data_IF_022372183864
#
_entry.id   IF_022372183864
#
_cell.length_a   1.000
_cell.length_b   1.000
_cell.length_c   1.000
_cell.angle_alpha   90.00
_cell.angle_beta   90.00
_cell.angle_gamma   90.00
#
_symmetry.space_group_name_H-M   'P 1'
#
loop_
_entity.id
_entity.type
_entity.pdbx_description
1 polymer ?
#
# COMPACT_ATOMS: atom_id res chain seq x y z
N UNK A 1 -17.97 -2.68 24.10
CA UNK A 1 -18.04 -2.23 23.43
C UNK A 1 -18.55 -3.06 21.99
N UNK A 2 -19.74 -2.31 21.10
CA UNK A 2 -20.62 -2.89 20.49
C UNK A 2 -19.95 -2.26 18.92
N UNK A 3 -19.77 -2.84 17.82
CA UNK A 3 -19.91 -1.88 16.35
C UNK A 3 -21.44 -1.29 16.29
N UNK A 4 -21.74 -0.35 16.12
CA UNK A 4 -22.90 0.35 15.53
C UNK A 4 -23.33 0.67 14.60
N UNK A 5 -22.23 0.78 13.64
CA UNK A 5 -22.22 1.10 12.17
C UNK A 5 -20.73 0.55 11.52
N UNK A 6 -20.52 0.67 10.10
CA UNK A 6 -20.28 0.80 9.07
C UNK A 6 -19.86 1.79 8.03
N UNK A 7 -19.17 2.96 8.37
CA UNK A 7 -19.83 3.69 7.21
C UNK A 7 -18.44 4.13 5.85
N UNK A 8 -18.92 3.64 4.90
CA UNK A 8 -18.42 3.86 3.75
C UNK A 8 -18.41 5.67 2.96
N UNK A 9 -16.83 6.07 2.94
CA UNK A 9 -17.01 7.20 2.64
C UNK A 9 -15.89 7.04 1.39
N UNK A 10 -16.84 7.27 -0.05
CA UNK A 10 -16.29 7.64 -1.19
C UNK A 10 -16.11 8.86 -1.09
N UNK A 11 -14.28 8.89 -1.35
CA UNK A 11 -13.61 10.84 -2.19
C UNK A 11 -13.43 10.00 -3.65
N UNK A 12 -13.90 11.50 -4.44
CA UNK A 12 -13.73 11.82 -5.93
C UNK A 12 -12.98 12.79 -6.07
N UNK A 13 -11.97 13.42 -7.15
CA UNK A 13 -11.78 14.41 -7.90
C UNK A 13 -12.55 14.70 -8.30
N UNK A 14 -12.59 16.20 -8.35
CA UNK A 14 -13.80 16.62 -9.65
C UNK A 14 -13.61 16.60 -10.93
N UNK A 15 -12.01 16.05 -10.72
CA UNK A 15 -11.66 15.94 -12.61
C UNK A 15 -10.59 14.64 -12.58
N UNK A 16 -10.78 13.81 -13.17
CA UNK A 16 -10.55 12.20 -13.12
C UNK A 16 -9.46 11.89 -14.37
N UNK A 17 -8.16 12.18 -14.39
CA UNK A 17 -7.43 11.67 -16.18
C UNK A 17 -7.57 10.45 -15.62
N UNK A 18 -8.45 9.49 -16.39
CA UNK A 18 -8.14 7.96 -16.84
C UNK A 18 -7.64 7.59 -17.58
N UNK A 19 -6.59 8.30 -18.15
CA UNK A 19 -4.97 8.09 -19.04
C UNK A 19 -4.00 7.11 -18.38
N UNK A 20 -4.12 8.16 -16.99
CA UNK A 20 -2.74 8.11 -15.78
C UNK A 20 -3.05 6.91 -15.39
N UNK A 21 -2.19 5.50 -15.19
CA UNK A 21 -2.78 4.84 -13.98
C UNK A 21 -2.40 5.58 -12.75
N UNK A 22 -3.01 6.39 -12.07
CA UNK A 22 -2.64 7.32 -11.01
C UNK A 22 -3.85 6.76 -9.82
N UNK A 23 -3.67 5.83 -9.08
CA UNK A 23 -4.78 5.22 -8.28
C UNK A 23 -5.06 6.57 -7.18
N UNK A 24 -4.26 7.96 -7.30
CA UNK A 24 -4.46 8.87 -5.91
C UNK A 24 -5.64 9.93 -6.00
N UNK A 25 -6.44 9.65 -7.70
CA UNK A 25 -7.33 10.92 -8.02
C UNK A 25 -8.67 10.21 -7.21
N UNK A 26 -9.33 9.08 -6.66
CA UNK A 26 -10.25 8.69 -5.96
C UNK A 26 -9.53 7.95 -4.65
N UNK A 27 -10.44 7.39 -3.77
CA UNK A 27 -10.29 6.93 -2.13
C UNK A 27 -11.19 6.56 -1.76
N UNK A 28 -11.67 5.32 -1.19
CA UNK A 28 -12.30 4.40 0.06
C UNK A 28 -11.91 4.38 1.15
N UNK A 29 -12.57 4.94 1.85
CA UNK A 29 -12.21 5.01 3.61
C UNK A 29 -13.60 4.43 4.21
N UNK A 30 -13.16 3.62 5.06
CA UNK A 30 -14.02 3.41 5.96
C UNK A 30 -13.88 4.17 7.65
N UNK A 31 -15.15 4.14 8.53
CA UNK A 31 -15.19 4.74 9.79
C UNK A 31 -16.44 3.50 10.46
N UNK A 32 -15.60 2.93 11.84
CA UNK A 32 -16.21 2.08 12.02
C UNK A 32 -16.39 2.38 13.23
N UNK A 33 -18.11 2.58 13.72
CA UNK A 33 -18.41 3.17 14.88
C UNK A 33 -18.97 2.67 16.10
N UNK A 34 -18.77 3.05 17.33
CA UNK A 34 -18.79 1.83 18.01
C UNK A 34 -20.25 2.81 18.87
N UNK A 35 -20.74 2.18 20.16
CA UNK A 35 -21.49 2.45 21.47
C UNK A 35 -20.93 3.51 22.46
N UNK A 36 -19.97 3.44 22.45
CA UNK A 36 -18.72 3.95 23.62
C UNK A 36 -18.19 5.12 22.90
N UNK A 37 -18.37 5.70 21.42
CA UNK A 37 -18.13 6.51 20.65
C UNK A 37 -16.97 6.63 20.04
N UNK A 38 -16.10 5.56 20.49
CA UNK A 38 -15.00 4.99 19.38
C UNK A 38 -15.02 4.98 18.25
N UNK A 39 -14.87 5.70 17.04
CA UNK A 39 -14.46 5.06 15.72
C UNK A 39 -13.42 5.51 15.20
N UNK A 40 -13.26 3.95 14.95
CA UNK A 40 -12.15 3.04 13.82
C UNK A 40 -12.15 3.62 12.76
N UNK A 41 -11.00 4.13 11.92
CA UNK A 41 -10.52 4.78 10.20
C UNK A 41 -9.93 3.67 9.40
N UNK A 42 -9.94 3.69 9.04
CA UNK A 42 -9.18 2.53 7.61
C UNK A 42 -9.40 3.01 6.04
N UNK A 43 -8.49 2.19 5.08
CA UNK A 43 -8.75 2.41 3.77
C UNK A 43 -8.41 1.25 3.12
N UNK A 44 -9.29 1.25 1.57
CA UNK A 44 -8.97 0.17 1.08
C UNK A 44 -8.67 0.96 -0.06
N UNK A 45 -7.72 0.15 -1.27
CA UNK A 45 -7.10 0.89 -2.07
C UNK A 45 -7.41 -0.09 -3.42
N UNK A 46 -8.35 0.42 -3.80
CA UNK A 46 -9.87 -0.46 -4.99
C UNK A 46 -10.87 0.69 -5.36
N UNK A 47 -11.61 0.10 -6.47
CA UNK A 47 -12.74 0.84 -7.11
C UNK A 47 -13.87 1.38 -6.13
N UNK A 48 -13.90 2.56 -5.41
CA UNK A 48 -14.43 2.69 -4.43
C UNK A 48 -16.05 2.53 -4.32
N UNK A 49 -16.62 3.10 -5.59
CA UNK A 49 -18.32 2.38 -5.73
C UNK A 49 -18.87 1.33 -5.34
N UNK A 50 -17.24 -0.03 -5.84
CA UNK A 50 -17.68 -1.40 -5.93
C UNK A 50 -17.39 -1.66 -4.66
N UNK A 51 -16.34 -0.86 -3.83
CA UNK A 51 -15.80 -1.44 -2.23
C UNK A 51 -17.36 -0.84 -1.43
N UNK A 52 -17.93 0.59 -1.88
CA UNK A 52 -19.16 0.80 -1.12
C UNK A 52 -20.19 -0.32 -1.13
N UNK A 53 -20.26 -0.51 -2.43
CA UNK A 53 -21.52 -1.99 -2.59
C UNK A 53 -21.35 -3.07 -1.80
N UNK A 54 -19.59 -3.25 -1.65
CA UNK A 54 -19.55 -4.61 -0.55
C UNK A 54 -19.44 -4.24 0.90
N UNK A 55 -19.41 -2.96 1.18
CA UNK A 55 -19.95 -3.00 2.56
C UNK A 55 -21.66 -2.69 3.10
N UNK A 56 -22.38 -2.58 1.75
CA UNK A 56 -23.71 -2.01 2.10
C UNK A 56 -24.64 -2.90 1.88
N UNK A 57 -23.74 -3.80 0.37
CA UNK A 57 -25.61 -4.97 -0.08
C UNK A 57 -26.55 -5.65 0.99
N UNK A 58 -27.18 -5.75 0.43
CA UNK A 58 -27.91 -6.64 1.48
C UNK A 58 -27.57 -8.16 1.42
N UNK A 59 -27.94 -9.00 2.45
CA UNK A 59 -27.97 -10.24 2.05
C UNK A 59 -28.61 -11.22 1.72
N UNK A 60 -27.66 -11.92 0.22
CA UNK A 60 -28.59 -13.11 -0.68
C UNK A 60 -28.41 -14.09 0.16
N UNK A 61 -27.74 -14.81 1.10
CA UNK A 61 -27.61 -15.80 1.52
C UNK A 61 -26.57 -15.80 2.86
N UNK A 62 -26.10 -16.69 3.21
CA UNK A 62 -25.16 -16.63 4.49
C UNK A 62 -23.90 -16.63 4.01
N UNK A 63 -23.39 -17.34 3.16
CA UNK A 63 -22.52 -16.68 2.33
C UNK A 63 -22.00 -15.67 1.40
N UNK A 64 -22.89 -15.14 1.49
CA UNK A 64 -22.92 -13.75 0.55
C UNK A 64 -23.94 -12.39 1.26
N UNK A 65 -23.11 -12.02 2.39
CA UNK A 65 -23.55 -10.54 3.20
C UNK A 65 -22.68 -9.52 2.88
N UNK A 66 -23.36 -7.98 2.96
CA UNK A 66 -22.28 -6.99 3.21
C UNK A 66 -21.66 -7.10 4.50
N UNK A 67 -20.95 -6.76 4.35
CA UNK A 67 -20.08 -6.60 5.25
C UNK A 67 -20.46 -5.57 6.87
N UNK A 68 -20.49 -4.31 6.18
CA UNK A 68 -21.84 -3.79 7.54
C UNK A 68 -22.90 -4.36 8.16
N UNK A 69 -23.70 -5.43 7.27
CA UNK A 69 -24.62 -6.14 8.24
C UNK A 69 -23.93 -8.04 8.59
N UNK A 70 -22.59 -7.93 8.47
CA UNK A 70 -21.93 -8.77 9.30
C UNK A 70 -21.37 -8.19 10.80
N UNK A 71 -21.40 -7.24 11.29
CA UNK A 71 -20.05 -6.59 11.52
C UNK A 71 -21.10 -6.27 12.75
N UNK A 72 -21.94 -5.24 12.62
CA UNK A 72 -23.02 -4.28 13.54
C UNK A 72 -23.79 -5.80 14.72
N UNK A 73 -23.48 -5.20 15.88
CA UNK A 73 -23.40 -5.41 16.53
C UNK A 73 -22.57 -6.28 17.84
N UNK A 74 -21.36 -6.56 16.62
CA UNK A 74 -20.07 -7.22 16.79
C UNK A 74 -19.41 -6.75 18.38
N UNK A 75 -18.52 -7.19 18.75
CA UNK A 75 -17.44 -6.68 19.63
C UNK A 75 -16.33 -6.25 18.86
N UNK A 76 -16.02 -5.04 18.29
CA UNK A 76 -14.55 -4.81 17.60
C UNK A 76 -13.30 -5.29 18.06
N UNK A 77 -13.12 -5.51 19.22
CA UNK A 77 -11.61 -5.83 20.20
C UNK A 77 -11.58 -7.95 19.70
N UNK A 78 -12.39 -8.24 19.09
CA UNK A 78 -12.30 -9.04 18.22
C UNK A 78 -12.17 -9.51 16.81
N UNK A 79 -10.65 -9.13 16.92
CA UNK A 79 -9.95 -8.25 15.35
C UNK A 79 -10.06 -9.97 14.62
N UNK A 80 -9.47 -10.77 14.96
CA UNK A 80 -9.26 -11.76 14.18
C UNK A 80 -10.49 -12.52 13.86
N UNK A 81 -11.38 -12.83 14.90
CA UNK A 81 -12.52 -13.61 14.50
C UNK A 81 -13.81 -12.67 13.40
N UNK A 82 -13.49 -11.55 13.85
CA UNK A 82 -14.40 -10.62 13.11
C UNK A 82 -13.69 -10.60 11.24
N UNK A 83 -12.52 -10.43 11.28
CA UNK A 83 -11.69 -11.10 10.26
C UNK A 83 -12.23 -12.18 9.24
N UNK A 84 -11.95 -13.46 9.92
CA UNK A 84 -12.28 -14.43 9.98
C UNK A 84 -14.02 -14.42 9.66
N UNK A 85 -14.92 -13.86 10.23
CA UNK A 85 -16.36 -13.93 10.16
C UNK A 85 -16.55 -13.34 8.77
N UNK A 86 -15.90 -11.76 8.49
CA UNK A 86 -16.09 -11.35 7.36
C UNK A 86 -15.42 -11.85 5.80
N UNK A 87 -14.51 -12.95 5.89
CA UNK A 87 -13.82 -13.88 5.02
C UNK A 87 -14.87 -14.74 4.48
N UNK A 88 -15.59 -15.61 5.29
CA UNK A 88 -16.33 -16.24 5.30
C UNK A 88 -18.10 -15.49 4.54
N UNK A 89 -18.25 -14.67 4.95
CA UNK A 89 -19.53 -14.18 4.96
C UNK A 89 -19.16 -13.61 3.17
N UNK A 90 -18.64 -12.96 2.83
CA UNK A 90 -17.39 -13.30 1.65
C UNK A 90 -17.42 -14.06 0.18
N UNK A 91 -17.40 -15.12 1.29
CA UNK A 91 -16.54 -16.14 0.25
C UNK A 91 -17.26 -16.67 -1.08
N UNK A 92 -18.73 -16.33 -1.12
CA UNK A 92 -19.14 -16.25 -2.57
C UNK A 92 -18.38 -15.50 -3.51
N UNK A 93 -18.20 -14.19 -3.37
CA UNK A 93 -18.25 -13.18 -4.05
C UNK A 93 -16.66 -12.42 -4.05
N UNK A 94 -15.74 -12.35 -3.05
CA UNK A 94 -15.12 -11.75 -2.52
C UNK A 94 -13.65 -12.88 -1.67
N UNK A 95 -13.40 -13.69 -2.27
CA UNK A 95 -12.16 -14.68 -1.50
C UNK A 95 -10.92 -13.95 -1.90
N UNK A 96 -11.11 -13.02 -3.18
CA UNK A 96 -10.00 -12.19 -3.62
C UNK A 96 -10.38 -10.95 -4.05
N UNK A 97 -9.74 -9.76 -4.44
CA UNK A 97 -9.64 -9.05 -5.12
C UNK A 97 -10.49 -8.27 -4.10
N UNK A 98 -11.50 -6.99 -4.56
CA UNK A 98 -11.88 -6.01 -3.58
C UNK A 98 -13.06 -6.26 -2.75
N UNK A 99 -13.35 -7.84 -2.78
CA UNK A 99 -13.96 -7.72 -1.12
C UNK A 99 -12.73 -8.09 -0.11
N UNK A 100 -11.43 -8.62 -0.12
CA UNK A 100 -9.88 -8.27 0.62
C UNK A 100 -9.87 -7.02 0.92
N UNK A 101 -10.23 -6.25 -0.08
CA UNK A 101 -9.59 -5.04 0.18
C UNK A 101 -10.36 -4.47 0.75
N UNK A 102 -11.72 -4.75 0.55
CA UNK A 102 -12.63 -3.77 1.91
C UNK A 102 -12.57 -3.94 3.36
N UNK A 103 -12.37 -5.75 3.06
CA UNK A 103 -11.84 -6.23 4.89
C UNK A 103 -10.47 -5.50 5.09
N UNK A 104 -9.31 -5.41 4.12
CA UNK A 104 -8.47 -4.57 4.84
C UNK A 104 -8.70 -3.50 5.40
N UNK A 105 -9.50 -2.57 4.77
CA UNK A 105 -10.51 -0.90 5.21
C UNK A 105 -10.73 -1.47 6.18
N UNK A 106 -11.64 -2.67 6.88
CA UNK A 106 -12.12 -2.86 7.69
C UNK A 106 -11.43 -3.20 9.08
N UNK A 107 -10.24 -4.14 8.77
CA UNK A 107 -9.72 -4.91 9.86
C UNK A 107 -8.46 -3.45 10.18
N UNK A 108 -8.23 -2.37 9.28
CA UNK A 108 -7.14 -1.26 9.86
C UNK A 108 -7.84 -0.64 10.68
N UNK A 109 -9.49 -0.39 10.45
CA UNK A 109 -10.40 0.20 11.63
C UNK A 109 -10.52 -0.17 12.76
N UNK A 110 -10.60 -1.94 12.82
CA UNK A 110 -10.63 -2.77 13.77
C UNK A 110 -9.54 -2.29 14.89
N UNK A 111 -8.30 -2.49 14.29
CA UNK A 111 -7.19 -2.30 15.11
C UNK A 111 -6.96 -1.27 15.31
N UNK A 112 -7.40 0.10 14.74
CA UNK A 112 -7.45 1.86 15.59
C UNK A 112 -8.37 1.80 16.31
N UNK A 113 -9.81 0.96 16.58
CA UNK A 113 -10.45 0.97 18.02
C UNK A 113 -10.07 0.42 18.67
N UNK A 114 -9.18 -0.78 18.56
CA UNK A 114 -8.25 -1.34 19.33
C UNK A 114 -7.08 -0.86 20.29
N UNK A 115 -6.29 0.55 19.65
CA UNK A 115 -5.15 1.48 20.05
C UNK A 115 -5.84 2.13 20.70
N UNK A 116 -7.13 3.10 20.12
CA UNK A 116 -7.83 3.98 20.89
C UNK A 116 -8.73 3.57 22.08
N UNK A 117 -9.03 2.41 22.05
CA UNK A 117 -9.59 2.08 23.64
C UNK A 117 -8.51 1.56 24.65
N UNK A 118 -7.39 1.29 23.90
CA UNK A 118 -6.02 0.51 25.09
C UNK A 118 -5.20 2.02 25.44
N UNK A 119 -5.81 3.24 24.50
CA UNK A 119 -5.13 3.93 25.03
C UNK A 119 -3.43 4.45 24.34
N UNK A 120 -3.00 3.75 23.20
CA UNK A 120 -1.57 3.31 22.82
C UNK A 120 -1.88 2.91 21.46
N UNK A 121 -0.53 3.28 20.12
CA UNK A 121 -0.31 3.01 18.93
C UNK A 121 -0.95 1.89 18.45
N UNK A 122 -1.24 2.06 17.38
CA UNK A 122 -1.28 0.42 16.60
C UNK A 122 0.21 -0.41 17.08
N UNK A 123 0.87 0.17 16.64
CA UNK A 123 2.27 -0.42 16.40
C UNK A 123 2.89 -1.07 18.17
N UNK A 124 2.19 -0.69 18.82
CA UNK A 124 2.23 -0.92 20.27
C UNK A 124 1.56 -2.32 20.86
N UNK A 125 0.46 -2.63 19.79
CA UNK A 125 -0.70 -3.65 19.77
C UNK A 125 0.22 -4.47 19.09
N UNK A 126 1.31 -4.19 18.06
CA UNK A 126 1.71 -5.49 17.00
C UNK A 126 2.96 -5.99 17.63
N UNK A 127 3.52 -5.52 18.78
CA UNK A 127 4.10 -5.80 19.45
C UNK A 127 5.61 -4.70 20.02
N UNK A 128 5.13 -3.78 19.60
CA UNK A 128 6.20 -2.85 20.21
C UNK A 128 6.48 -1.97 18.99
N UNK A 129 6.70 -0.79 18.74
CA UNK A 129 7.86 -0.38 17.88
C UNK A 129 9.01 -0.36 18.29
N UNK A 130 10.31 -0.71 17.03
CA UNK A 130 12.08 -0.36 17.08
C UNK A 130 12.13 0.82 16.47
N UNK A 131 11.55 1.37 15.86
CA UNK A 131 12.05 2.61 15.78
C UNK A 131 10.92 4.02 15.29
N UNK A 132 11.78 5.11 15.90
CA UNK A 132 10.37 6.37 15.45
C UNK A 132 10.02 6.49 14.39
N UNK A 133 11.18 6.70 13.36
CA UNK A 133 11.15 7.18 12.17
C UNK A 133 11.66 6.14 11.38
N UNK A 134 10.68 6.88 10.03
CA UNK A 134 10.98 5.54 9.10
C UNK A 134 11.40 6.61 7.81
N UNK A 135 12.88 6.01 7.26
CA UNK A 135 12.91 6.01 5.87
C UNK A 135 12.14 5.91 4.80
N UNK A 136 11.58 6.96 3.65
CA UNK A 136 10.40 6.97 3.12
C UNK A 136 10.71 7.48 1.58
N UNK A 137 10.68 6.34 0.57
CA UNK A 137 10.89 6.86 -1.04
C UNK A 137 9.71 7.89 -1.77
N UNK A 138 10.40 9.30 -2.33
CA UNK A 138 9.56 9.57 -3.27
C UNK A 138 9.24 8.27 -4.42
N UNK A 139 7.41 7.73 -4.37
CA UNK A 139 6.61 7.48 -5.48
C UNK A 139 5.70 7.98 -6.35
N UNK A 140 5.99 8.11 -7.35
CA UNK A 140 5.22 8.85 -8.85
C UNK A 140 5.20 7.71 -9.72
N UNK A 141 4.87 8.16 -10.73
CA UNK A 141 3.99 7.36 -12.04
C UNK A 141 4.95 7.68 -13.03
N UNK A 142 5.60 6.61 -13.58
CA UNK A 142 6.34 6.80 -14.73
C UNK A 142 6.04 8.21 -15.79
N UNK A 143 6.76 9.73 -15.90
CA UNK A 143 6.33 10.25 -16.69
C UNK A 143 6.90 9.54 -18.36
N UNK A 144 5.98 10.52 -19.34
CA UNK A 144 6.42 10.11 -20.78
C UNK A 144 7.56 10.85 -21.58
N UNK A 145 8.39 11.79 -20.83
CA UNK A 145 9.39 12.42 -21.50
C UNK A 145 11.08 12.31 -20.15
N UNK A 146 12.35 12.03 -20.91
CA UNK A 146 13.28 12.22 -20.11
C UNK A 146 13.22 13.92 -18.66
N UNK A 147 12.83 14.86 -20.07
CA UNK A 147 12.92 16.13 -19.17
C UNK A 147 11.62 16.40 -17.68
N UNK A 148 10.23 15.55 -17.98
CA UNK A 148 9.38 15.07 -17.05
C UNK A 148 10.53 14.34 -15.68
N UNK A 149 10.65 13.33 -16.02
CA UNK A 149 11.38 12.54 -15.16
C UNK A 149 12.58 13.24 -14.54
N UNK A 150 13.55 13.92 -15.18
CA UNK A 150 14.03 15.02 -14.48
C UNK A 150 13.84 15.76 -13.68
N UNK A 151 12.86 16.41 -13.45
CA UNK A 151 11.86 17.19 -12.91
C UNK A 151 11.78 16.98 -11.79
N UNK A 152 10.97 15.48 -11.67
CA UNK A 152 10.41 15.08 -10.79
C UNK A 152 11.77 14.20 -9.50
N UNK A 153 12.60 14.10 -10.14
CA UNK A 153 14.41 13.42 -9.61
C UNK A 153 14.71 14.65 -8.82
N UNK A 154 14.86 15.56 -9.38
CA UNK A 154 15.13 16.90 -8.83
C UNK A 154 14.14 17.38 -7.88
N UNK A 155 12.82 17.73 -8.05
CA UNK A 155 12.18 18.02 -6.66
C UNK A 155 12.60 16.76 -5.72
N UNK A 156 12.20 15.37 -5.92
CA UNK A 156 12.86 14.37 -4.52
C UNK A 156 13.89 14.50 -3.64
N UNK A 157 14.93 14.73 -4.60
CA UNK A 157 16.21 15.33 -4.17
C UNK A 157 16.06 16.65 -3.52
N UNK A 158 15.16 17.92 -3.57
CA UNK A 158 15.21 19.08 -2.77
C UNK A 158 14.40 18.90 -1.85
N UNK A 159 13.47 17.89 -1.83
CA UNK A 159 12.74 17.45 -0.92
C UNK A 159 13.45 16.92 0.40
N UNK A 160 14.67 16.43 -0.21
CA UNK A 160 15.06 15.48 0.96
C UNK A 160 14.91 14.26 0.93
N UNK A 161 14.05 13.34 -0.23
CA UNK A 161 14.24 11.98 -0.28
C UNK A 161 15.41 11.31 -0.28
N UNK A 162 15.68 10.06 0.81
CA UNK A 162 16.91 9.27 0.18
C UNK A 162 16.45 8.21 -0.71
N UNK A 163 15.33 7.96 -1.18
CA UNK A 163 15.27 6.86 -2.79
C UNK A 163 14.09 7.51 -3.60
N UNK A 164 13.82 7.17 -5.12
CA UNK A 164 12.82 7.79 -5.71
C UNK A 164 12.07 6.40 -6.58
N UNK A 165 11.31 5.98 -6.41
CA UNK A 165 10.81 4.96 -7.37
C UNK A 165 10.04 5.74 -8.25
N UNK A 166 9.73 5.03 -9.69
CA UNK A 166 9.24 5.46 -10.80
C UNK A 166 8.94 4.61 -11.22
N UNK A 167 7.38 4.33 -11.97
CA UNK A 167 6.71 2.74 -12.46
C UNK A 167 5.80 3.09 -13.48
N UNK A 168 5.24 2.18 -14.05
CA UNK A 168 4.09 2.40 -14.72
C UNK A 168 4.59 2.84 -15.50
N UNK A 169 3.46 3.76 -16.26
CA UNK A 169 3.44 4.88 -17.78
C UNK A 169 3.53 4.05 -19.13
N UNK A 170 4.92 4.98 -19.44
CA UNK A 170 5.40 4.18 -21.25
C UNK A 170 6.30 2.82 -21.09
N UNK A 171 6.82 2.38 -19.78
CA UNK A 171 7.70 1.35 -19.26
C UNK A 171 7.19 -0.30 -20.29
N UNK A 172 8.29 -0.72 -20.79
CA UNK A 172 7.92 -1.88 -21.14
C UNK A 172 7.68 -1.75 -22.73
N UNK A 173 6.93 -0.92 -23.25
CA UNK A 173 6.82 -0.76 -25.15
C UNK A 173 8.35 -0.63 -25.84
N UNK A 174 9.39 -0.03 -25.80
CA UNK A 174 10.58 -0.14 -25.89
C UNK A 174 11.77 0.13 -24.71
N UNK A 175 12.64 -1.25 -25.18
CA UNK A 175 13.52 -1.01 -23.97
C UNK A 175 14.90 0.23 -24.09
N UNK A 176 14.99 0.44 -25.77
CA UNK A 176 15.66 1.77 -25.59
C UNK A 176 15.45 2.95 -24.68
N UNK A 177 14.16 3.13 -25.33
CA UNK A 177 13.32 4.21 -24.52
C UNK A 177 12.89 4.00 -22.93
N UNK A 178 13.44 3.24 -22.08
CA UNK A 178 12.93 2.89 -20.95
C UNK A 178 14.49 2.82 -20.54
N UNK A 179 15.11 2.43 -20.70
CA UNK A 179 16.73 3.10 -20.48
C UNK A 179 16.80 4.41 -20.26
N UNK A 180 16.97 5.24 -21.66
CA UNK A 180 16.85 6.51 -21.72
C UNK A 180 15.56 7.27 -20.33
N UNK A 181 15.00 6.92 -19.87
CA UNK A 181 14.16 7.44 -18.61
C UNK A 181 14.93 7.29 -17.86
N UNK A 182 15.36 5.57 -17.42
CA UNK A 182 16.40 5.50 -16.07
C UNK A 182 17.50 6.46 -16.01
N UNK A 183 18.19 6.30 -17.09
CA UNK A 183 19.64 7.32 -17.49
C UNK A 183 18.96 9.00 -16.75
N UNK A 184 17.85 9.16 -16.93
CA UNK A 184 17.67 10.77 -16.97
C UNK A 184 17.12 10.69 -15.24
N UNK A 185 16.56 10.00 -14.78
CA UNK A 185 16.54 9.40 -13.65
C UNK A 185 17.35 9.77 -12.75
N UNK A 186 18.72 8.40 -12.71
CA UNK A 186 19.86 8.51 -12.25
C UNK A 186 20.53 9.54 -12.35
N UNK A 187 20.94 10.31 -13.26
CA UNK A 187 21.43 11.69 -13.59
C UNK A 187 21.16 12.83 -12.56
N UNK A 188 19.68 13.02 -12.50
CA UNK A 188 19.19 13.89 -11.66
C UNK A 188 19.04 13.96 -10.60
N UNK A 189 18.74 12.31 -9.70
CA UNK A 189 18.60 11.96 -8.44
C UNK A 189 20.26 11.80 -7.50
N UNK A 190 21.42 11.78 -8.60
CA UNK A 190 22.86 11.48 -8.03
C UNK A 190 22.75 10.06 -7.61
N UNK A 191 24.36 9.29 -7.69
CA UNK A 191 24.70 7.73 -7.12
C UNK A 191 24.49 7.48 -5.59
N UNK A 192 24.63 8.92 -4.89
CA UNK A 192 23.96 8.30 -3.21
C UNK A 192 22.68 7.92 -3.24
N UNK A 193 21.70 8.22 -3.76
CA UNK A 193 20.31 7.55 -3.29
C UNK A 193 20.04 6.46 -3.84
N UNK A 194 19.02 5.99 -3.64
CA UNK A 194 18.64 4.41 -4.22
C UNK A 194 17.47 5.19 -5.61
N UNK A 195 17.29 4.26 -6.55
CA UNK A 195 16.76 4.34 -7.59
C UNK A 195 15.81 3.00 -7.84
N UNK A 196 14.56 2.91 -7.97
CA UNK A 196 13.61 2.26 -8.16
C UNK A 196 12.89 2.09 -9.31
N UNK A 197 12.77 1.23 -9.61
CA UNK A 197 11.92 0.81 -11.18
C UNK A 197 10.90 0.07 -10.89
N UNK A 198 9.50 0.43 -10.99
CA UNK A 198 8.47 -0.55 -11.09
C UNK A 198 8.24 -1.00 -12.78
N UNK A 199 7.94 -1.95 -12.79
CA UNK A 199 7.77 -2.73 -13.99
C UNK A 199 6.34 -2.65 -14.79
N UNK A 200 5.26 -1.71 -13.66
CA UNK A 200 3.69 -2.42 -14.31
C UNK A 200 3.65 -3.20 -14.85
N UNK A 201 4.35 -4.96 -14.49
CA UNK A 201 3.61 -6.00 -15.34
C UNK A 201 3.87 -5.98 -16.82
N UNK A 202 4.49 -5.14 -17.20
CA UNK A 202 4.84 -5.01 -18.71
C UNK A 202 6.27 -5.80 -19.35
N UNK A 203 6.47 -6.57 -18.72
CA UNK A 203 7.51 -7.32 -19.37
C UNK A 203 7.49 -9.01 -19.33
N UNK A 204 8.04 -9.87 -19.88
CA UNK A 204 8.32 -11.14 -20.01
C UNK A 204 9.97 -11.43 -19.23
N UNK A 205 10.13 -12.12 -18.81
CA UNK A 205 11.18 -12.89 -17.83
C UNK A 205 12.61 -12.32 -19.24
N UNK A 206 12.05 -12.56 -20.15
CA UNK A 206 13.44 -12.15 -21.16
C UNK A 206 13.76 -10.69 -21.60
N UNK A 207 12.57 -9.79 -21.74
CA UNK A 207 12.86 -8.57 -21.82
C UNK A 207 13.26 -8.08 -20.40
N UNK A 208 12.57 -8.13 -19.18
CA UNK A 208 13.28 -7.39 -18.09
C UNK A 208 14.79 -7.64 -17.94
N UNK A 209 14.89 -9.47 -17.96
CA UNK A 209 16.89 -9.35 -18.12
C UNK A 209 17.38 -8.79 -18.77
N UNK A 210 16.98 -8.33 -20.37
CA UNK A 210 17.55 -7.61 -21.04
C UNK A 210 17.80 -6.21 -21.19
N UNK A 211 16.48 -5.57 -19.89
CA UNK A 211 16.38 -3.95 -19.50
C UNK A 211 17.84 -3.88 -18.77
N UNK A 212 17.37 -4.85 -17.30
CA UNK A 212 18.23 -4.91 -16.50
C UNK A 212 19.87 -4.91 -17.08
N UNK A 213 20.49 -5.67 -17.83
CA UNK A 213 21.60 -5.45 -18.50
C UNK A 213 21.95 -4.01 -19.50
N UNK A 214 21.09 -3.35 -19.70
CA UNK A 214 21.04 -1.97 -19.86
C UNK A 214 21.06 -0.86 -19.63
N UNK A 215 20.70 -1.37 -18.16
CA UNK A 215 20.32 -0.28 -17.11
C UNK A 215 21.56 -0.16 -16.34
N UNK A 216 22.41 -1.75 -15.90
CA UNK A 216 23.21 -1.95 -14.77
C UNK A 216 23.91 -0.93 -14.44
N UNK A 217 24.78 0.06 -14.94
CA UNK A 217 25.11 0.91 -14.73
C UNK A 217 24.40 2.27 -14.19
N UNK A 218 23.24 1.90 -13.88
CA UNK A 218 22.21 2.92 -13.31
C UNK A 218 22.40 2.29 -11.69
N UNK A 219 22.63 1.20 -11.66
CA UNK A 219 22.62 0.77 -9.92
C UNK A 219 21.02 0.73 -9.48
N UNK A 220 19.98 0.15 -10.00
CA UNK A 220 18.83 0.27 -9.30
C UNK A 220 19.11 -0.56 -8.14
N UNK A 221 18.05 -0.18 -7.44
CA UNK A 221 18.13 -0.57 -5.75
C UNK A 221 16.88 -2.08 -5.83
N UNK A 222 15.90 -2.19 -6.67
CA UNK A 222 14.86 -3.26 -7.11
C UNK A 222 14.67 -3.06 -8.00
N UNK A 223 13.33 -4.00 -9.07
CA UNK A 223 12.73 -4.30 -10.04
C UNK A 223 11.55 -4.40 -9.51
N UNK A 224 10.29 -4.04 -9.55
CA UNK A 224 9.55 -3.69 -9.17
C UNK A 224 8.18 -4.37 -9.75
N UNK A 225 7.20 -5.70 -10.15
CA UNK A 225 6.47 -5.92 -10.42
C UNK A 225 6.52 -6.23 -12.44
N UNK A 226 7.39 -6.16 -12.56
CA UNK A 226 7.99 -6.63 -13.74
C UNK A 226 7.03 -7.56 -14.58
N UNK A 227 6.65 -8.52 -13.74
CA UNK A 227 5.62 -9.66 -14.59
C UNK A 227 4.36 -9.78 -14.17
N UNK A 228 3.78 -10.34 -14.59
CA UNK A 228 1.94 -10.45 -14.12
C UNK A 228 2.72 -11.03 -12.43
N UNK A 229 1.65 -10.98 -11.69
CA UNK A 229 1.41 -11.28 -10.61
C UNK A 229 1.48 -13.01 -9.83
N UNK A 230 0.37 -13.61 -11.10
CA UNK A 230 0.25 -15.07 -10.93
C UNK A 230 1.80 -15.94 -11.60
N UNK A 231 2.79 -14.95 -12.41
CA UNK A 231 3.67 -15.81 -13.17
C UNK A 231 4.75 -16.07 -12.18
N UNK A 232 4.82 -17.09 -10.90
CA UNK A 232 5.29 -17.58 -10.10
C UNK A 232 6.20 -18.04 -10.60
N UNK A 233 6.67 -18.55 -11.59
CA UNK A 233 7.81 -19.56 -12.19
C UNK A 233 8.54 -18.75 -13.40
N UNK A 234 8.12 -17.55 -14.01
CA UNK A 234 8.78 -16.11 -14.62
C UNK A 234 9.59 -16.10 -13.38
N UNK A 235 9.04 -15.55 -12.27
CA UNK A 235 9.61 -14.67 -10.93
C UNK A 235 10.56 -15.68 -10.55
N UNK A 236 10.92 -16.69 -10.59
CA UNK A 236 11.56 -18.27 -9.92
C UNK A 236 12.77 -18.04 -11.33
N UNK A 237 12.54 -18.11 -12.64
CA UNK A 237 13.85 -17.38 -13.37
C UNK A 237 14.37 -16.31 -13.42
N UNK A 238 13.27 -15.08 -13.05
CA UNK A 238 13.97 -13.57 -13.29
C UNK A 238 14.62 -13.33 -11.41
N UNK A 239 14.18 -13.29 -10.72
CA UNK A 239 15.10 -13.36 -9.69
C UNK A 239 16.23 -13.83 -9.40
N UNK A 240 16.98 -15.42 -9.55
CA UNK A 240 18.09 -15.43 -9.55
C UNK A 240 18.94 -15.51 -10.88
N UNK A 241 18.81 -14.95 -11.78
CA UNK A 241 19.00 -14.11 -12.95
C UNK A 241 19.54 -13.02 -12.59
N UNK A 242 18.75 -12.18 -12.10
CA UNK A 242 19.10 -10.34 -12.17
C UNK A 242 19.86 -10.11 -11.48
N UNK A 243 20.55 -8.98 -11.44
CA UNK A 243 21.70 -8.42 -10.63
C UNK A 243 21.03 -6.92 -9.66
N UNK A 244 19.89 -6.98 -9.59
CA UNK A 244 19.33 -6.66 -8.97
C UNK A 244 17.97 -6.91 -7.79
N UNK A 245 17.73 -6.69 -6.97
CA UNK A 245 16.49 -7.36 -6.22
C UNK A 245 15.01 -7.17 -6.66
N UNK A 246 14.47 -8.42 -6.50
CA UNK A 246 13.12 -8.10 -7.74
C UNK A 246 12.14 -7.98 -6.52
N UNK A 247 11.21 -7.39 -6.82
CA UNK A 247 10.00 -6.53 -6.14
C UNK A 247 8.94 -7.13 -6.40
N UNK A 248 7.84 -7.59 -5.46
CA UNK A 248 6.81 -7.77 -5.74
C UNK A 248 5.50 -8.34 -4.55
N UNK A 249 4.33 -8.10 -4.70
CA UNK A 249 3.65 -8.21 -3.62
C UNK A 249 2.21 -7.25 -3.51
N UNK A 250 1.97 -6.43 -4.46
CA UNK A 250 1.18 -5.01 -3.74
C UNK A 250 -0.26 -5.87 -4.41
N UNK A 251 0.05 -6.85 -5.36
CA UNK A 251 -1.09 -7.70 -6.18
C UNK A 251 -1.83 -8.54 -5.46
N UNK A 252 -1.22 -9.13 -4.59
CA UNK A 252 -1.53 -10.37 -3.48
C UNK A 252 -2.26 -10.07 -2.38
N UNK A 253 -3.11 -10.72 -1.83
CA UNK A 253 -4.00 -10.61 -0.73
C UNK A 253 -4.00 -12.30 -0.21
N UNK A 254 -3.87 -11.75 1.15
CA UNK A 254 -4.07 -12.95 2.48
C UNK A 254 -2.73 -13.83 2.72
N UNK A 255 -2.11 -14.65 3.17
CA UNK A 255 -0.27 -14.84 3.80
C UNK A 255 -0.45 -15.83 2.50
N UNK A 256 -1.00 -16.62 2.16
CA UNK A 256 -0.40 -17.53 1.07
C UNK A 256 0.26 -17.77 0.08
N UNK A 257 -0.24 -16.39 -0.89
CA UNK A 257 0.54 -16.08 -2.16
C UNK A 257 1.78 -15.25 -1.94
N UNK A 258 1.99 -14.43 -0.52
CA UNK A 258 3.01 -13.91 -0.07
C UNK A 258 3.94 -14.98 0.45
N UNK A 259 4.09 -16.20 1.08
CA UNK A 259 4.77 -17.43 0.96
C UNK A 259 5.13 -18.05 0.13
N UNK A 260 4.44 -17.56 -1.52
CA UNK A 260 4.22 -18.39 -2.50
C UNK A 260 5.60 -17.55 -3.46
N UNK A 261 5.29 -16.74 -3.33
CA UNK A 261 6.70 -15.21 -3.94
C UNK A 261 8.01 -15.38 -3.35
N UNK A 262 7.89 -16.26 -2.08
CA UNK A 262 9.15 -16.30 -1.00
C UNK A 262 10.08 -17.76 -1.78
N UNK A 263 9.02 -18.98 -1.23
CA UNK A 263 9.33 -20.24 -1.79
C UNK A 263 9.39 -20.10 -3.30
N UNK A 264 8.75 -20.15 -4.07
CA UNK A 264 8.60 -20.74 -5.42
C UNK A 264 9.26 -19.42 -6.19
N UNK A 265 8.68 -18.44 -6.13
CA UNK A 265 8.96 -16.85 -7.24
C UNK A 265 10.34 -16.60 -6.30
N UNK A 266 10.90 -16.33 -4.99
CA UNK A 266 12.29 -16.51 -4.85
C UNK A 266 12.82 -15.03 -4.83
N UNK A 267 11.57 -13.97 -4.51
CA UNK A 267 12.21 -12.61 -4.29
C UNK A 267 12.73 -12.20 -3.03
N UNK A 268 13.16 -11.29 -3.46
CA UNK A 268 14.11 -10.20 -2.68
C UNK A 268 13.33 -9.41 -1.52
N UNK A 269 12.38 -8.76 -2.06
CA UNK A 269 11.24 -7.48 -1.83
C UNK A 269 9.83 -8.27 -1.56
N UNK A 270 9.59 -8.55 -0.41
CA UNK A 270 7.75 -8.40 -0.24
C UNK A 270 6.95 -7.26 -0.27
N UNK A 271 6.21 -6.51 -0.91
CA UNK A 271 5.39 -5.70 -1.12
C UNK A 271 3.91 -5.46 -0.83
N UNK A 272 3.88 -6.37 0.43
CA UNK A 272 2.37 -6.11 0.89
C UNK A 272 1.26 -4.63 1.07
N UNK A 273 0.69 -4.81 0.49
CA UNK A 273 -0.06 -3.55 0.33
C UNK A 273 -1.14 -4.06 1.11
N UNK A 274 -0.97 -2.88 2.72
CA UNK A 274 -1.98 -2.81 4.02
C UNK A 274 -3.51 -2.60 3.93
N UNK A 275 -3.89 -1.98 2.54
CA UNK A 275 -5.33 -1.93 2.12
C UNK A 275 -5.63 -2.36 1.38
N UNK A 276 -5.00 -3.80 0.68
CA UNK A 276 -5.34 -5.12 -0.28
C UNK A 276 -4.91 -6.22 0.41
N UNK A 277 -3.96 -6.52 0.91
CA UNK A 277 -3.23 -7.87 1.59
C UNK A 277 -4.25 -8.53 2.78
N UNK A 278 -5.31 -7.55 3.25
CA UNK A 278 -6.17 -8.21 4.28
C UNK A 278 -5.98 -7.19 5.35
N UNK A 279 -5.56 -6.21 5.36
CA UNK A 279 -4.91 -5.30 6.83
C UNK A 279 -3.78 -5.77 7.99
N UNK A 280 -3.68 -5.23 8.70
CA UNK A 280 -2.67 -5.60 10.06
C UNK A 280 -3.11 -6.84 10.16
N UNK A 281 -4.08 -7.48 10.15
CA UNK A 281 -4.26 -9.01 10.58
C UNK A 281 -3.60 -10.07 10.04
N UNK A 282 -3.54 -9.56 8.64
CA UNK A 282 -2.90 -10.35 7.20
C UNK A 282 -1.23 -10.32 7.45
N UNK A 283 -1.01 -8.68 7.08
CA UNK A 283 0.77 -7.96 7.28
C UNK A 283 1.48 -8.62 8.45
N UNK A 284 0.61 -8.48 9.52
CA UNK A 284 1.65 -9.67 11.01
C UNK A 284 1.74 -10.81 10.48
N UNK A 285 1.08 -11.42 9.57
CA UNK A 285 1.67 -12.94 9.73
C UNK A 285 2.91 -12.75 8.14
N UNK A 286 2.44 -11.58 7.51
CA UNK A 286 3.36 -11.84 6.40
C UNK A 286 4.94 -11.33 7.07
N UNK A 287 4.86 -10.45 8.15
CA UNK A 287 6.00 -10.33 8.85
C UNK A 287 6.86 -11.69 9.25
N UNK A 288 6.55 -12.38 9.81
CA UNK A 288 6.97 -13.87 9.85
C UNK A 288 7.65 -14.18 8.67
N UNK A 289 7.83 -13.96 7.32
CA UNK A 289 8.34 -14.50 6.24
C UNK A 289 9.82 -13.96 6.32
N UNK A 290 9.95 -12.36 7.31
CA UNK A 290 11.21 -11.82 6.97
C UNK A 290 12.22 -12.61 8.46
N UNK A 291 11.90 -13.25 9.10
CA UNK A 291 12.41 -14.07 10.30
C UNK A 291 12.52 -15.50 9.58
N UNK A 292 12.23 -16.08 8.78
CA UNK A 292 12.45 -17.29 8.20
C UNK A 292 13.06 -17.18 6.93
N UNK A 293 13.40 -16.53 6.33
CA UNK A 293 14.12 -16.09 5.16
C UNK A 293 14.93 -14.92 5.06
N UNK A 294 15.60 -14.46 4.24
CA UNK A 294 16.76 -13.19 3.82
C UNK A 294 15.44 -12.06 3.15
N UNK A 295 14.13 -12.31 2.69
CA UNK A 295 13.40 -11.44 2.17
C UNK A 295 13.21 -10.08 3.06
N UNK A 296 13.05 -9.00 2.50
CA UNK A 296 12.82 -7.57 2.89
C UNK A 296 11.23 -7.35 2.56
N UNK A 297 10.67 -6.97 3.69
CA UNK A 297 9.57 -6.59 3.17
C UNK A 297 9.67 -5.12 3.63
N UNK A 298 8.57 -4.35 2.41
CA UNK A 298 8.36 -2.75 2.22
C UNK A 298 6.96 -2.55 1.59
N UNK A 299 5.98 -2.44 2.62
CA UNK A 299 5.09 -2.43 1.90
C UNK A 299 4.57 -1.33 0.90
N UNK A 300 3.85 -1.57 -0.37
CA UNK A 300 3.08 -0.77 -1.46
C UNK A 300 1.99 0.34 -0.62
N UNK A 301 2.22 1.52 -0.54
CA UNK A 301 1.24 2.45 -0.03
C UNK A 301 0.96 3.69 -1.55
N UNK A 302 0.65 3.53 -2.24
CA UNK A 302 0.37 4.35 -3.31
C UNK A 302 -1.07 5.14 -2.79
N UNK A 303 -1.70 5.68 -1.93
CA UNK A 303 -2.65 6.00 -1.68
C UNK A 303 -2.78 7.39 -0.54
N UNK A 304 -3.90 7.12 0.57
CA UNK A 304 -4.24 8.28 1.45
C UNK A 304 -3.20 8.26 2.19
N UNK A 305 -3.24 9.19 3.24
CA UNK A 305 -2.21 9.39 4.56
C UNK A 305 -2.92 8.38 5.70
N UNK A 306 -4.12 7.83 5.15
CA UNK A 306 -4.67 6.46 6.41
C UNK A 306 -3.97 5.64 5.77
N UNK A 307 -3.48 4.99 4.64
CA UNK A 307 -2.88 4.47 4.44
C UNK A 307 -1.44 4.07 4.89
N UNK A 308 -0.62 5.51 4.49
CA UNK A 308 1.11 5.59 5.14
C UNK A 308 0.85 5.54 6.42
N UNK A 309 -0.21 6.18 7.26
CA UNK A 309 -0.33 6.07 8.57
C UNK A 309 0.06 4.58 8.99
N UNK A 310 -0.94 3.48 8.58
CA UNK A 310 -0.93 2.09 8.88
C UNK A 310 0.22 1.58 8.20
N UNK A 311 0.72 2.06 6.99
CA UNK A 311 2.26 1.16 6.50
C UNK A 311 3.19 1.53 7.87
N UNK A 312 3.21 3.03 8.20
CA UNK A 312 4.34 3.71 9.14
C UNK A 312 4.16 2.68 10.46
N UNK A 313 2.81 2.59 11.08
CA UNK A 313 3.03 1.35 12.14
C UNK A 313 3.08 0.12 12.09
N UNK A 314 3.31 -0.37 10.64
CA UNK A 314 3.53 -1.72 10.35
C UNK A 314 5.07 -2.13 10.29
N UNK A 315 5.43 -1.20 9.29
CA UNK A 315 6.71 -0.73 9.11
C UNK A 315 8.16 -0.79 10.63
N UNK A 316 7.42 0.11 11.35
CA UNK A 316 8.08 0.08 12.76
C UNK A 316 8.18 -0.68 13.37
N UNK A 317 7.31 -2.11 13.46
CA UNK A 317 7.36 -3.30 14.20
C UNK A 317 8.48 -4.18 13.39
N UNK A 318 8.45 -4.17 12.12
CA UNK A 318 9.42 -5.21 11.46
C UNK A 318 10.95 -5.34 12.03
N UNK A 319 11.70 -6.47 11.88
CA UNK A 319 12.86 -6.51 12.39
C UNK A 319 14.08 -6.13 11.36
N UNK A 320 13.67 -5.95 10.27
CA UNK A 320 14.61 -5.00 9.42
C UNK A 320 13.89 -3.83 8.44
N UNK A 321 13.60 -2.63 9.86
CA UNK A 321 12.73 -1.94 9.03
C UNK A 321 13.50 -0.82 8.06
N UNK A 322 12.94 -0.88 6.71
CA UNK A 322 13.83 -0.33 5.97
C UNK A 322 13.03 1.06 5.52
N UNK A 323 12.06 0.90 4.31
CA UNK A 323 11.49 2.19 3.55
C UNK A 323 10.55 1.93 3.83
N UNK A 324 9.31 3.09 3.55
CA UNK A 324 8.14 2.98 3.24
C UNK A 324 7.59 3.97 2.02
N UNK A 325 6.60 3.76 1.62
CA UNK A 325 6.46 4.22 0.28
C UNK A 325 6.01 5.54 1.09
N UNK A 326 5.88 6.50 -0.32
CA UNK A 326 5.26 7.80 -0.24
C UNK A 326 5.24 8.18 -0.77
N UNK A 327 3.42 8.36 -1.78
CA UNK A 327 3.12 9.04 -2.87
C UNK A 327 3.37 10.73 -2.61
N UNK A 328 4.33 11.13 -4.51
CA UNK A 328 4.83 12.23 -4.21
C UNK A 328 3.38 13.31 -5.51
N UNK A 329 2.68 12.03 -5.95
CA UNK A 329 1.85 12.47 -7.06
C UNK A 329 0.55 13.72 -6.07
N UNK A 330 0.37 14.90 -7.45
CA UNK A 330 -0.41 15.76 -6.65
C UNK A 330 -2.16 16.14 -6.94
N UNK A 331 -2.31 15.39 -5.50
CA UNK A 331 -3.11 14.97 -5.79
C UNK A 331 -3.57 15.41 -4.09
N UNK A 332 -4.78 16.17 -3.66
CA UNK A 332 -5.16 16.68 -2.16
C UNK A 332 -5.84 15.30 -1.60
N UNK A 333 -5.90 14.01 -2.17
CA UNK A 333 -6.38 13.17 -1.92
C UNK A 333 -5.16 12.25 -0.54
N UNK A 334 -3.81 12.20 -1.33
CA UNK A 334 -2.69 12.21 -0.30
C UNK A 334 -2.44 12.42 0.59
N UNK A 335 -2.59 13.71 1.46
CA UNK A 335 -1.78 13.95 2.64
C UNK A 335 -3.38 15.51 2.55
N UNK A 336 -4.05 15.92 2.07
CA UNK A 336 -4.72 16.49 2.07
C UNK A 336 -6.11 16.84 2.72
N UNK A 337 -6.47 15.33 2.92
CA UNK A 337 -7.63 14.77 3.80
C UNK A 337 -7.59 14.45 5.35
N UNK A 338 -6.28 15.02 5.93
CA UNK A 338 -6.03 14.36 7.22
C UNK A 338 -5.78 15.94 7.91
N UNK A 339 -6.34 16.05 9.04
CA UNK A 339 -6.52 17.04 10.03
C UNK A 339 -4.79 17.80 10.13
N UNK A 340 -3.85 16.79 10.48
CA UNK A 340 -2.70 17.12 10.65
C UNK A 340 -2.22 16.10 9.53
N UNK A 341 -1.34 17.06 8.17
CA UNK A 341 -1.15 16.37 6.99
C UNK A 341 0.91 15.67 7.59
N UNK A 342 0.93 14.50 7.11
CA UNK A 342 2.52 14.21 7.26
C UNK A 342 3.55 15.49 6.80
N UNK A 343 4.63 15.34 7.70
CA UNK A 343 5.71 16.33 7.59
C UNK A 343 6.79 15.68 7.39
N UNK A 344 7.79 15.56 5.94
CA UNK A 344 8.39 15.00 5.58
C UNK A 344 10.15 15.70 6.56
N UNK A 345 10.98 15.12 7.30
CA UNK A 345 11.92 15.51 7.54
C UNK A 345 13.03 14.70 7.54
N UNK A 346 14.09 15.62 6.93
CA UNK A 346 15.56 14.53 6.23
C UNK A 346 14.82 13.04 5.52
N UNK A 347 14.27 13.13 4.65
CA UNK A 347 13.84 12.06 3.81
C UNK A 347 12.47 10.75 4.67
N UNK A 348 12.17 10.99 6.35
CA UNK A 348 11.86 10.53 6.85
C UNK A 348 10.56 11.13 7.89
N UNK A 349 9.37 10.04 7.54
CA UNK A 349 8.48 10.26 8.19
C UNK A 349 8.67 9.69 9.95
N UNK A 350 8.17 10.70 10.88
CA UNK A 350 7.31 9.64 12.05
C UNK A 350 6.50 8.69 12.19
N UNK A 351 6.42 8.07 13.10
CA UNK A 351 5.57 7.20 13.06
C UNK A 351 4.37 7.79 14.78
N UNK A 352 3.25 7.71 14.13
CA UNK A 352 2.43 8.18 15.00
C UNK A 352 2.33 7.85 16.45
N UNK A 353 2.31 8.85 17.04
CA UNK A 353 2.78 8.78 18.66
C UNK A 353 1.11 8.15 19.43
N UNK A 354 0.00 9.07 18.55
CA UNK A 354 -1.66 8.97 19.15
C UNK A 354 -2.10 7.23 19.43
N UNK A 355 -3.49 7.48 19.77
CA UNK A 355 -3.80 6.16 20.32
C UNK A 355 -4.15 5.34 18.83
N UNK A 356 -4.52 4.33 18.26
CA UNK A 356 -4.70 3.73 17.22
C UNK A 356 -4.01 4.09 16.31
N UNK A 357 -4.34 4.65 14.83
CA UNK A 357 -3.54 4.83 13.78
C UNK A 357 -2.98 6.41 14.56
N UNK A 358 -2.99 7.20 15.33
CA UNK A 358 -2.62 8.22 15.49
C UNK A 358 -3.10 9.41 15.00
N UNK A 359 -3.94 9.36 13.70
CA UNK A 359 -4.37 10.35 12.92
C UNK A 359 -6.46 10.54 12.13
N UNK A 360 -6.10 11.38 12.50
CA UNK A 360 -7.78 11.83 11.78
C UNK A 360 -8.02 12.74 10.50
N UNK A 361 -8.93 12.62 10.29
CA UNK A 361 -10.00 12.60 9.16
C UNK A 361 -10.08 14.39 9.24
N UNK A 362 -9.99 15.43 8.37
CA UNK A 362 -10.70 16.79 8.05
C UNK A 362 -11.81 16.67 7.17
N UNK A 363 -12.98 16.98 8.30
CA UNK A 363 -14.16 16.05 7.90
C UNK A 363 -14.59 17.63 6.93
N UNK A 364 -13.90 18.77 6.81
CA UNK A 364 -14.35 20.03 5.86
C UNK A 364 -13.60 19.45 4.40
N UNK A 365 -12.35 18.85 4.41
CA UNK A 365 -11.84 17.91 2.97
C UNK A 365 -12.60 17.29 2.68
N UNK A 366 -13.27 16.06 3.65
CA UNK A 366 -13.70 14.95 3.10
C UNK A 366 -15.12 15.45 2.45
N UNK A 367 -16.01 16.21 3.29
CA UNK A 367 -17.15 17.11 2.60
C UNK A 367 -16.75 17.39 1.30
N UNK A 368 -15.57 18.36 0.85
CA UNK A 368 -15.47 18.06 -0.44
C UNK A 368 -15.02 17.46 -1.18
N UNK A 369 -15.02 16.25 -1.02
CA UNK A 369 -14.67 15.65 -2.17
C UNK A 369 -15.15 14.15 -2.31
N UNK A 370 -16.45 14.21 -1.12
CA UNK A 370 -17.11 13.23 -1.50
C UNK A 370 -18.19 12.78 -2.16
N UNK A 371 -18.54 11.56 -2.61
CA UNK A 371 -19.17 10.84 -3.24
C UNK A 371 -20.44 10.35 -3.08
N UNK A 372 -21.50 11.16 -3.32
CA UNK A 372 -23.14 10.18 -2.91
C UNK A 372 -23.33 9.05 -3.02
#
# INVERSE_FOLDING_TARGET
>A
MKITDVEPIVLRLPQVDTARADGTQDAFLVRVHTDEGIVGLGEADTAPLLARTIVEMPASHSLARGLRAVLVGEDPLQVDRLWQTMFHASDHYGRRGAALHVMSAIDIALWDIAGKAAGVPVSDLLGGRRIAEIGVYASEVMPATPDEVRRIAAAAVESGYGALKLGWGPLGRDLAYDETLVRAARAELGADRALMLDGGRAYTVKRALELLRRVEEHDLYWFEEALQPDDLDGYAQLAPAASVRIAAGEADETFAPFRALVERGRLDVLQPDLARCGGFTVARQIALLERSSSVEIVPHCFSSGVLVAASLHFVATLDRPTWCEYSVAQSPLVNGILREPFALQDGRLAVPEGPGLGVDLDDTAVTLYRVE
#
